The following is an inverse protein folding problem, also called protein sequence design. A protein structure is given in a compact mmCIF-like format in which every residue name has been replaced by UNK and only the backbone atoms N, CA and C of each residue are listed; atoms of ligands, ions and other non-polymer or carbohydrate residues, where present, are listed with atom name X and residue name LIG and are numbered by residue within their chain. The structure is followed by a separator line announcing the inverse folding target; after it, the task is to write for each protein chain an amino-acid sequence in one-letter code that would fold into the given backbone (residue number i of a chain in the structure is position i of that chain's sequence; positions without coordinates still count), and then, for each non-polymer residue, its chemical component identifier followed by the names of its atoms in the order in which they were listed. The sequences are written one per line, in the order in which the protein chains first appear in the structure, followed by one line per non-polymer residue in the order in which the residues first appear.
data_IF_708451296944
#
_entry.id   IF_708451296944
#
_cell.length_a   1.000
_cell.length_b   1.000
_cell.length_c   1.000
_cell.angle_alpha   90.00
_cell.angle_beta   90.00
_cell.angle_gamma   90.00
#
_symmetry.space_group_name_H-M   'P 1'
#
loop_
_entity.id
_entity.type
_entity.pdbx_description
1 polymer ?
#
# COMPACT_ATOMS: atom_id res chain seq x y z
N UNK A 1 4.12 -61.26 37.71
CA UNK A 1 3.67 -59.75 38.04
C UNK A 1 4.37 -58.50 37.79
N UNK A 2 5.48 -58.44 36.98
CA UNK A 2 5.65 -57.34 36.75
C UNK A 2 5.46 -56.52 35.72
N UNK A 3 4.44 -56.61 34.86
CA UNK A 3 3.57 -56.33 33.43
C UNK A 3 2.46 -55.52 34.52
N UNK A 4 1.85 -55.92 35.19
CA UNK A 4 0.47 -55.49 35.46
C UNK A 4 1.18 -54.10 35.83
N UNK A 5 1.90 -53.85 37.15
CA UNK A 5 2.44 -52.47 37.56
C UNK A 5 2.96 -51.38 36.27
N UNK A 6 3.20 -51.59 35.23
CA UNK A 6 3.77 -51.15 34.00
C UNK A 6 2.22 -50.38 33.33
N UNK A 7 1.39 -51.56 33.19
CA UNK A 7 0.28 -50.96 32.94
C UNK A 7 -0.66 -50.13 33.48
N UNK A 8 -0.82 -50.41 34.84
CA UNK A 8 -1.81 -49.59 35.60
C UNK A 8 -1.02 -47.97 35.68
N UNK A 9 0.20 -48.02 36.14
CA UNK A 9 1.05 -46.88 35.65
C UNK A 9 0.59 -45.86 34.16
N UNK A 10 0.86 -46.59 33.04
CA UNK A 10 0.77 -46.14 31.89
C UNK A 10 -0.73 -45.24 31.96
N UNK A 11 -1.64 -46.58 32.01
CA UNK A 11 -2.93 -45.74 32.20
C UNK A 11 -3.68 -45.00 33.49
N UNK A 12 -2.89 -44.73 34.17
CA UNK A 12 -3.23 -43.46 35.02
C UNK A 12 -2.50 -42.23 34.39
N UNK A 13 -1.37 -42.41 34.02
CA UNK A 13 -0.63 -40.95 33.18
C UNK A 13 -1.58 -40.89 32.63
N UNK A 14 -2.02 -41.40 31.25
CA UNK A 14 -2.87 -41.13 30.19
C UNK A 14 -3.94 -40.60 30.77
N UNK A 15 -4.55 -41.17 31.85
CA UNK A 15 -6.41 -40.27 31.80
C UNK A 15 -5.79 -38.87 32.93
N UNK A 16 -4.86 -38.56 33.88
CA UNK A 16 -4.04 -37.25 33.82
C UNK A 16 -4.05 -36.46 33.02
N UNK A 17 -3.34 -36.68 32.16
CA UNK A 17 -2.99 -35.87 30.81
C UNK A 17 -4.17 -35.72 29.92
N UNK A 18 -5.19 -36.76 29.71
CA UNK A 18 -6.73 -36.37 28.90
C UNK A 18 -7.23 -35.53 29.72
N UNK A 19 -7.90 -35.93 31.69
CA UNK A 19 -8.41 -34.97 32.05
C UNK A 19 -7.94 -33.40 32.04
N UNK A 20 -6.77 -33.11 32.15
CA UNK A 20 -5.83 -31.51 32.18
C UNK A 20 -5.78 -30.96 31.07
N UNK A 21 -6.27 -31.86 30.07
CA UNK A 21 -6.47 -30.80 28.60
C UNK A 21 -7.88 -30.44 28.28
N UNK A 22 -9.00 -31.38 29.41
CA UNK A 22 -10.77 -30.50 29.10
C UNK A 22 -10.27 -29.79 29.85
N UNK A 23 -9.78 -29.54 30.64
CA UNK A 23 -9.88 -28.65 32.14
C UNK A 23 -9.03 -26.73 31.25
N UNK A 24 -8.37 -26.98 30.31
CA UNK A 24 -7.93 -26.33 30.09
C UNK A 24 -8.45 -25.43 28.72
N UNK A 25 -9.29 -26.46 28.33
CA UNK A 25 -10.37 -25.41 27.33
C UNK A 25 -11.56 -24.63 27.59
N UNK A 26 -11.77 -24.88 29.15
CA UNK A 26 -13.18 -24.50 29.53
C UNK A 26 -13.04 -23.01 30.54
N UNK A 27 -11.97 -22.44 30.24
CA UNK A 27 -11.39 -21.60 31.28
C UNK A 27 -11.01 -19.99 30.22
N UNK A 28 -11.32 -20.43 28.99
CA UNK A 28 -11.33 -19.24 27.94
C UNK A 28 -12.48 -18.53 27.20
N UNK A 29 -13.32 -19.60 27.38
CA UNK A 29 -14.86 -18.86 27.00
C UNK A 29 -15.26 -17.33 27.76
N UNK A 30 -14.08 -16.54 27.92
CA UNK A 30 -14.62 -14.96 27.90
C UNK A 30 -15.16 -14.90 26.45
N UNK A 31 -16.42 -14.38 26.90
CA UNK A 31 -17.27 -13.35 25.52
C UNK A 31 -16.55 -12.93 24.87
N UNK A 32 -16.38 -13.75 23.70
CA UNK A 32 -15.16 -12.30 22.82
C UNK A 32 -17.07 -11.95 22.16
N UNK A 33 -17.47 -10.86 22.12
CA UNK A 33 -18.14 -9.89 21.53
C UNK A 33 -17.76 -9.91 20.07
N UNK A 34 -18.50 -10.45 19.60
CA UNK A 34 -18.54 -10.58 17.74
C UNK A 34 -18.35 -8.75 17.24
N UNK A 35 -16.92 -8.20 17.07
CA UNK A 35 -17.22 -7.07 16.69
C UNK A 35 -18.59 -7.04 15.52
N UNK A 36 -19.07 -5.76 15.93
CA UNK A 36 -19.80 -5.34 14.89
C UNK A 36 -19.73 -5.53 13.28
N UNK A 37 -20.14 -6.19 12.77
CA UNK A 37 -20.17 -6.16 11.21
C UNK A 37 -20.35 -5.05 10.66
N UNK A 38 -19.52 -3.80 10.82
CA UNK A 38 -19.31 -2.46 10.42
C UNK A 38 -19.03 -2.74 9.61
N UNK A 39 -20.23 -2.82 8.36
CA UNK A 39 -20.52 -2.90 6.71
C UNK A 39 -19.70 -1.76 6.37
N UNK A 40 -18.54 -2.16 6.07
CA UNK A 40 -17.38 -1.20 5.50
C UNK A 40 -18.13 -0.81 4.39
N UNK A 41 -18.24 0.75 4.03
CA UNK A 41 -19.07 1.15 2.57
C UNK A 41 -18.07 1.34 1.97
N UNK A 42 -17.48 0.87 0.79
CA UNK A 42 -16.61 1.13 -0.16
C UNK A 42 -17.13 1.51 -1.71
N UNK A 43 -18.72 2.16 -1.05
CA UNK A 43 -19.46 2.48 -2.54
C UNK A 43 -18.66 3.99 -2.85
N UNK A 44 -18.14 4.58 -2.10
CA UNK A 44 -17.45 5.97 -2.66
C UNK A 44 -16.62 5.97 -2.81
N UNK A 45 -15.22 4.80 -3.32
CA UNK A 45 -13.99 5.07 -3.73
C UNK A 45 -14.08 4.88 -5.58
N UNK A 46 -13.87 6.08 -5.55
CA UNK A 46 -13.09 6.45 -7.51
C UNK A 46 -12.09 5.42 -7.09
N UNK A 47 -12.51 4.95 -8.76
CA UNK A 47 -11.11 4.44 -9.53
C UNK A 47 -10.93 4.65 -11.01
N UNK A 48 -9.50 5.30 -11.11
CA UNK A 48 -9.34 6.00 -12.08
C UNK A 48 -7.59 4.81 -12.47
N UNK A 49 -7.65 4.29 -13.89
CA UNK A 49 -6.29 4.00 -14.56
C UNK A 49 -6.10 5.45 -15.79
N UNK A 50 -5.82 6.32 -15.76
CA UNK A 50 -5.85 7.39 -16.66
C UNK A 50 -5.99 8.79 -16.22
N UNK A 51 -5.59 9.70 -16.43
CA UNK A 51 -5.27 11.21 -15.99
C UNK A 51 -7.20 11.24 -16.42
N UNK A 52 -7.76 10.91 -17.42
CA UNK A 52 -8.82 11.36 -18.05
C UNK A 52 -10.11 10.79 -16.78
N UNK A 53 -9.92 9.71 -16.81
CA UNK A 53 -11.03 9.04 -15.60
C UNK A 53 -10.52 9.99 -14.24
N UNK A 54 -8.87 9.98 -13.74
CA UNK A 54 -8.73 10.34 -12.81
C UNK A 54 -9.80 12.36 -12.77
N UNK A 55 -10.44 12.82 -13.89
CA UNK A 55 -10.75 13.98 -14.05
C UNK A 55 -12.37 13.85 -13.58
N UNK A 56 -12.65 12.75 -13.93
CA UNK A 56 -13.92 12.23 -13.45
C UNK A 56 -14.52 12.29 -11.90
N UNK A 57 -13.37 11.93 -11.45
CA UNK A 57 -13.21 11.75 -9.59
C UNK A 57 -13.39 12.55 -9.02
N UNK A 58 -14.48 12.63 -8.06
CA UNK A 58 -14.54 13.66 -7.14
C UNK A 58 -13.47 14.29 -6.46
N UNK A 59 -12.97 15.12 -5.96
CA UNK A 59 -11.82 15.84 -5.12
C UNK A 59 -12.12 16.03 -3.95
N UNK A 60 -11.13 15.45 -2.75
CA UNK A 60 -11.43 15.24 -1.59
C UNK A 60 -11.79 13.85 -1.71
N UNK A 61 -12.43 12.93 -2.43
CA UNK A 61 -12.90 11.85 -2.22
C UNK A 61 -11.96 10.85 -1.94
N UNK A 62 -12.15 9.68 -1.17
CA UNK A 62 -11.32 8.39 -1.48
C UNK A 62 -10.98 7.80 -3.22
N UNK A 63 -9.84 7.76 -3.84
CA UNK A 63 -9.42 7.57 -4.70
C UNK A 63 -8.42 6.66 -4.81
N UNK A 64 -8.68 5.67 -6.04
CA UNK A 64 -7.86 4.17 -6.28
C UNK A 64 -7.20 4.40 -7.23
N UNK A 65 -5.83 5.58 -7.46
CA UNK A 65 -5.46 5.39 -8.51
C UNK A 65 -4.85 3.78 -9.74
N UNK A 66 -5.30 3.03 -9.95
CA UNK A 66 -5.11 1.77 -10.46
C UNK A 66 -3.96 2.04 -11.76
N UNK A 67 -2.66 1.59 -11.19
CA UNK A 67 -1.85 1.48 -11.93
C UNK A 67 -1.70 -0.09 -12.95
N UNK A 68 -1.76 0.49 -14.91
CA UNK A 68 -1.28 -0.57 -15.69
C UNK A 68 -0.50 -1.26 -15.73
N UNK A 69 0.30 -2.39 -14.83
CA UNK A 69 1.27 -2.86 -14.29
C UNK A 69 1.34 -4.43 -15.54
N UNK A 70 2.53 -3.84 -16.66
CA UNK A 70 3.00 -5.01 -17.15
C UNK A 70 3.76 -6.11 -16.95
N UNK A 71 3.83 -7.13 -17.59
CA UNK A 71 5.08 -8.49 -17.19
C UNK A 71 6.84 -7.47 -17.35
N UNK A 72 6.74 -6.59 -17.91
CA UNK A 72 7.86 -5.72 -17.57
C UNK A 72 8.08 -4.96 -16.53
N UNK A 73 7.31 -4.65 -15.94
CA UNK A 73 7.27 -3.35 -14.94
C UNK A 73 7.59 -4.60 -13.57
N UNK A 74 7.35 -5.95 -13.82
CA UNK A 74 7.80 -6.71 -12.53
C UNK A 74 8.91 -7.18 -12.92
N UNK A 75 9.46 -7.14 -14.02
CA UNK A 75 10.57 -7.63 -13.97
C UNK A 75 11.54 -6.34 -13.86
N UNK A 76 11.58 -4.82 -13.52
CA UNK A 76 12.16 -4.16 -12.97
C UNK A 76 11.46 -3.65 -11.69
N UNK A 77 12.18 -3.93 -10.43
CA UNK A 77 11.34 -3.20 -9.64
C UNK A 77 11.51 -1.30 -9.29
N UNK A 78 12.16 -1.12 -9.37
CA UNK A 78 12.83 0.40 -9.79
C UNK A 78 11.60 1.38 -10.40
N UNK A 79 11.01 0.71 -11.76
CA UNK A 79 10.36 1.10 -12.73
C UNK A 79 8.74 1.28 -12.16
N UNK A 80 8.38 -0.10 -11.25
CA UNK A 80 7.01 0.06 -10.80
C UNK A 80 7.31 1.28 -9.63
N UNK A 81 8.15 1.13 -8.57
CA UNK A 81 8.24 2.17 -7.39
C UNK A 81 8.42 3.54 -7.86
N UNK A 82 8.97 4.03 -9.15
CA UNK A 82 9.02 5.50 -9.79
C UNK A 82 7.38 5.92 -10.45
N UNK A 83 7.17 4.53 -10.80
CA UNK A 83 5.88 4.92 -11.50
C UNK A 83 4.42 5.07 -10.47
N UNK A 84 4.55 4.34 -9.28
CA UNK A 84 3.89 4.64 -7.84
C UNK A 84 4.18 5.73 -7.30
N UNK A 85 5.32 6.48 -6.79
CA UNK A 85 5.74 7.39 -6.41
C UNK A 85 5.22 8.59 -7.31
N UNK A 86 5.25 8.53 -8.42
CA UNK A 86 4.99 10.01 -9.51
C UNK A 86 2.95 9.88 -9.09
N UNK A 87 2.49 8.73 -9.50
CA UNK A 87 1.07 8.46 -9.00
C UNK A 87 0.63 9.59 -7.91
N UNK A 88 1.69 8.70 -6.62
CA UNK A 88 1.52 9.46 -5.43
C UNK A 88 1.33 10.85 -6.00
N UNK A 89 2.12 11.36 -6.11
CA UNK A 89 2.71 12.92 -6.28
C UNK A 89 1.70 14.10 -7.06
N UNK A 90 1.03 13.23 -8.14
CA UNK A 90 0.10 13.84 -8.74
C UNK A 90 -1.15 13.41 -8.46
N UNK A 91 -1.71 12.86 -7.99
CA UNK A 91 -3.15 13.24 -7.69
C UNK A 91 -3.42 12.54 -5.81
N UNK A 92 -2.42 12.30 -5.30
CA UNK A 92 -2.45 12.17 -3.89
C UNK A 92 -2.41 13.21 -3.02
N UNK A 93 -3.29 13.65 -2.37
CA UNK A 93 -3.11 14.91 -0.86
C UNK A 93 -2.30 13.90 0.50
N UNK A 94 -0.82 14.47 0.05
CA UNK A 94 -0.11 14.16 0.87
C UNK A 94 -0.34 14.83 2.80
N UNK A 95 -1.31 15.44 2.98
CA UNK A 95 -2.04 15.82 4.26
C UNK A 95 -2.51 14.44 4.71
N UNK A 96 -2.97 13.43 3.79
CA UNK A 96 -3.73 12.12 4.44
C UNK A 96 -2.91 10.85 4.47
N UNK A 97 -3.58 9.87 4.71
CA UNK A 97 -3.01 8.85 4.75
C UNK A 97 -3.37 8.04 3.54
N UNK A 98 -1.58 7.62 3.08
CA UNK A 98 -1.27 7.38 1.47
C UNK A 98 -1.02 5.58 1.60
N UNK A 99 -1.71 5.04 1.06
CA UNK A 99 -1.79 3.27 0.69
C UNK A 99 -1.44 2.57 -0.54
N UNK A 100 -0.37 1.98 -0.02
CA UNK A 100 0.52 1.46 -2.04
C UNK A 100 -0.55 -0.08 -1.75
N UNK A 101 -0.76 -0.50 -2.90
CA UNK A 101 -0.98 -1.77 -2.84
C UNK A 101 -0.73 -2.22 -4.22
N UNK A 102 -0.76 -3.87 -4.48
CA UNK A 102 0.06 -4.54 -5.50
C UNK A 102 -0.90 -4.01 -7.11
N UNK A 103 -1.93 -3.05 -6.64
CA UNK A 103 -2.57 -2.77 -8.44
C UNK A 103 -2.63 -1.45 -8.51
N UNK A 104 -2.00 -0.51 -7.39
CA UNK A 104 -1.64 0.87 -7.61
C UNK A 104 -1.99 1.67 -6.37
N UNK A 105 -1.93 2.96 -6.27
CA UNK A 105 -2.29 3.67 -4.67
C UNK A 105 -3.50 3.91 -4.59
N UNK A 106 -3.90 3.70 -3.11
CA UNK A 106 -5.14 4.51 -2.34
C UNK A 106 -5.17 5.32 -1.75
N UNK A 107 -5.48 6.58 -1.92
CA UNK A 107 -5.26 8.06 -1.18
C UNK A 107 -6.89 8.98 -1.17
N UNK A 108 -6.18 10.26 -0.86
CA UNK A 108 -7.71 11.21 -1.13
C UNK A 108 -6.90 12.05 -2.59
N UNK A 109 -8.12 11.71 -3.00
CA UNK A 109 -8.16 12.96 -4.51
C UNK A 109 -7.63 14.00 -4.22
N UNK A 110 -6.44 14.83 -4.60
CA UNK A 110 -6.27 15.96 -5.26
C UNK A 110 -6.15 16.38 -6.72
N UNK A 111 -6.67 17.33 -7.16
CA UNK A 111 -6.57 18.15 -8.32
C UNK A 111 -5.04 18.97 -8.07
N UNK A 112 -4.74 19.77 -7.28
CA UNK A 112 -3.40 20.08 -7.22
C UNK A 112 -2.18 19.27 -7.50
N UNK A 113 -2.06 19.95 -8.73
CA UNK A 113 -1.17 18.83 -9.31
C UNK A 113 0.43 19.76 -8.98
N UNK A 114 1.32 18.93 -8.00
CA UNK A 114 2.62 19.41 -8.28
C UNK A 114 3.11 19.84 -9.89
N UNK A 115 3.33 21.24 -10.11
CA UNK A 115 3.81 21.33 -11.21
C UNK A 115 2.93 22.36 -12.00
N UNK A 116 1.75 22.80 -11.83
CA UNK A 116 1.54 24.33 -12.16
C UNK A 116 1.50 25.10 -11.11
N UNK A 117 2.22 26.00 -11.48
CA UNK A 117 2.40 27.25 -10.49
C UNK A 117 1.16 27.61 -10.55
N UNK A 118 0.83 28.14 -8.86
CA UNK A 118 -0.67 28.97 -8.80
C UNK A 118 -0.45 30.49 -10.14
N UNK A 119 -1.41 29.97 -10.94
CA UNK A 119 -2.00 31.32 -11.42
C UNK A 119 -2.31 32.58 -11.26
N UNK A 120 -1.46 33.01 -9.62
CA UNK A 120 -1.19 34.13 -8.80
C UNK A 120 0.07 34.12 -8.33
N UNK A 121 0.92 34.02 -9.10
CA UNK A 121 2.10 34.55 -8.17
C UNK A 121 2.80 35.08 -9.72
N UNK A 122 2.75 36.58 -10.13
CA UNK A 122 3.69 37.62 -10.57
C UNK A 122 5.23 37.24 -10.00
N UNK A 123 6.25 37.09 -11.25
CA UNK A 123 7.59 36.98 -10.91
C UNK A 123 8.33 35.52 -10.49
N UNK A 124 8.45 35.17 -11.42
CA UNK A 124 10.04 34.20 -11.17
C UNK A 124 10.76 34.91 -12.55
N UNK A 125 11.72 35.96 -12.44
CA UNK A 125 12.46 36.53 -13.44
C UNK A 125 12.53 34.87 -14.12
N UNK A 126 12.91 34.98 -16.02
CA UNK A 126 13.82 34.48 -16.00
C UNK A 126 15.41 34.17 -15.98
N UNK A 127 15.80 33.10 -15.46
CA UNK A 127 17.37 32.68 -15.90
C UNK A 127 17.82 32.70 -16.94
N UNK A 128 18.93 33.70 -17.75
CA UNK A 128 19.01 33.60 -19.19
C UNK A 128 19.77 32.59 -19.38
N UNK A 129 20.07 31.73 -20.20
CA UNK A 129 20.30 30.63 -20.68
C UNK A 129 21.90 31.53 -21.12
N UNK A 130 23.34 31.33 -20.57
CA UNK A 130 24.34 31.74 -21.06
C UNK A 130 24.90 30.77 -21.69
N UNK A 131 25.19 30.45 -23.59
CA UNK A 131 26.17 29.83 -24.61
C UNK A 131 27.23 29.36 -24.59
N UNK A 132 27.40 28.12 -23.66
CA UNK A 132 28.68 28.11 -23.48
C UNK A 132 29.42 27.47 -25.03
N UNK A 133 30.02 28.26 -25.94
CA UNK A 133 30.96 27.91 -27.06
C UNK A 133 31.15 26.21 -27.20
N UNK A 134 31.29 25.96 -28.85
CA UNK A 134 31.44 25.13 -29.09
C UNK A 134 33.25 24.99 -29.34
N UNK A 135 33.91 24.17 -28.18
CA UNK A 135 35.64 24.62 -29.11
C UNK A 135 35.87 23.45 -30.56
N UNK A 136 36.34 23.79 -31.35
CA UNK A 136 36.86 23.10 -32.30
C UNK A 136 38.23 22.59 -31.86
N UNK A 137 37.54 20.77 -32.25
CA UNK A 137 38.79 20.43 -32.06
C UNK A 137 39.62 20.22 -33.09
N UNK A 138 41.16 20.78 -33.15
CA UNK A 138 41.90 20.85 -34.58
C UNK A 138 42.52 19.16 -34.38
N UNK A 139 41.97 18.34 -35.21
CA UNK A 139 42.97 17.55 -36.05
C UNK A 139 44.23 18.07 -36.61
N UNK A 140 45.37 18.02 -35.75
CA UNK A 140 46.84 18.04 -36.51
C UNK A 140 47.53 16.71 -36.66
N UNK A 141 47.27 16.36 -38.04
CA UNK A 141 49.43 15.60 -38.73
C UNK A 141 49.32 13.90 -37.87
#
# INVERSE_FOLDING_TARGET
MKYVGYITTFVAAVAVAVGLSIFSMGVMAEQQEQPSKNTVDQSSVCVAASDEQALGCPEGGMFLARLAINESDLQNPLILENRVLNTMALYCDTNFEIQHTRTGVLCVLTHERIGTPAEDADAIEAVEEEPVEEESVEEDS
#
